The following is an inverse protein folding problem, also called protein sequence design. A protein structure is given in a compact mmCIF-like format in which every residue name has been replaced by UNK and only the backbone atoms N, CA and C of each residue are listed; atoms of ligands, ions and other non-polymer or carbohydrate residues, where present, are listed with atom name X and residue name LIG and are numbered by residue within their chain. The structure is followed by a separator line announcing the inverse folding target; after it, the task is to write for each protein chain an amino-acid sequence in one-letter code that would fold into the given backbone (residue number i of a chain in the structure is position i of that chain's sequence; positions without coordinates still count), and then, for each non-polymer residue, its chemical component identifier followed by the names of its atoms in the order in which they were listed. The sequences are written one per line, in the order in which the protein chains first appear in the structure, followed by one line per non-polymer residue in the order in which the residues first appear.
data_IF_035318294675
#
_entry.id   IF_035318294675
#
_cell.length_a   1.000
_cell.length_b   1.000
_cell.length_c   1.000
_cell.angle_alpha   90.00
_cell.angle_beta   90.00
_cell.angle_gamma   90.00
#
_symmetry.space_group_name_H-M   'P 1'
#
loop_
_entity.id
_entity.type
_entity.pdbx_description
1 polymer ?
#
# COMPACT_ATOMS: atom_id res chain seq x y z
N UNK A 1 -26.96 34.75 -28.56
CA UNK A 1 -26.31 33.40 -28.58
C UNK A 1 -25.26 32.93 -28.62
N UNK A 2 -24.19 33.30 -29.15
CA UNK A 2 -22.96 33.57 -29.65
C UNK A 2 -21.94 33.68 -28.29
N UNK A 3 -22.47 35.04 -27.74
CA UNK A 3 -22.08 34.95 -26.24
C UNK A 3 -22.01 33.98 -25.23
N UNK A 4 -23.45 33.47 -25.08
CA UNK A 4 -23.86 32.46 -24.03
C UNK A 4 -23.05 31.33 -24.12
N UNK A 5 -22.79 31.21 -25.31
CA UNK A 5 -22.01 29.69 -25.96
C UNK A 5 -20.71 29.47 -25.71
N UNK A 6 -19.86 30.55 -25.55
CA UNK A 6 -18.87 31.25 -25.68
C UNK A 6 -18.19 30.99 -23.58
N UNK A 7 -19.42 31.31 -23.02
CA UNK A 7 -19.75 31.17 -21.55
C UNK A 7 -19.51 30.05 -20.95
N UNK A 8 -20.04 29.18 -21.39
CA UNK A 8 -20.65 28.03 -21.05
C UNK A 8 -19.44 26.78 -21.55
N UNK A 9 -18.42 27.62 -22.56
CA UNK A 9 -17.57 27.05 -22.90
C UNK A 9 -16.15 27.29 -22.09
N UNK A 10 -16.14 27.99 -21.80
CA UNK A 10 -15.43 28.59 -20.60
C UNK A 10 -15.32 27.53 -19.05
N UNK A 11 -16.37 27.70 -18.86
CA UNK A 11 -16.67 27.20 -17.22
C UNK A 11 -16.62 25.79 -17.70
N UNK A 12 -16.57 25.02 -18.55
CA UNK A 12 -16.33 23.72 -18.46
C UNK A 12 -15.03 23.25 -19.08
N UNK A 13 -14.37 24.43 -19.90
CA UNK A 13 -12.69 24.04 -19.30
C UNK A 13 -11.86 24.52 -18.23
N UNK A 14 -12.38 25.39 -17.87
CA UNK A 14 -12.22 25.65 -16.22
C UNK A 14 -12.69 24.57 -15.30
N UNK A 15 -13.69 23.63 -15.50
CA UNK A 15 -13.73 22.60 -14.61
C UNK A 15 -12.69 21.23 -14.62
N UNK A 16 -12.04 21.52 -15.35
CA UNK A 16 -11.16 20.08 -15.42
C UNK A 16 -9.69 20.61 -15.38
N UNK A 17 -9.31 21.70 -14.68
CA UNK A 17 -8.31 22.56 -14.63
C UNK A 17 -7.81 22.34 -12.96
N UNK A 18 -9.10 22.17 -12.16
CA UNK A 18 -9.19 21.67 -11.01
C UNK A 18 -8.56 20.48 -10.57
N UNK A 19 -7.71 20.46 -10.18
CA UNK A 19 -6.78 18.93 -9.86
C UNK A 19 -7.24 18.31 -9.15
N UNK A 20 -8.76 17.28 -9.06
CA UNK A 20 -9.70 17.01 -8.63
C UNK A 20 -9.28 16.59 -7.40
N UNK A 21 -10.62 15.95 -7.00
CA UNK A 21 -9.89 14.90 -5.40
C UNK A 21 -8.76 14.16 -5.48
N UNK A 22 -7.61 14.40 -4.59
CA UNK A 22 -6.81 13.52 -4.46
C UNK A 22 -7.00 13.14 -3.14
N UNK A 23 -7.16 11.06 -3.38
CA UNK A 23 -7.25 10.54 -2.20
C UNK A 23 -6.04 10.24 -1.12
N UNK A 24 -6.07 10.52 -0.29
CA UNK A 24 -5.56 10.49 1.17
C UNK A 24 -4.18 9.36 0.27
N UNK A 25 -3.04 9.55 1.08
CA UNK A 25 -2.23 8.91 0.28
C UNK A 25 -2.33 7.61 0.98
N UNK A 26 -1.67 6.47 0.30
CA UNK A 26 -1.68 5.36 1.08
C UNK A 26 -0.87 5.13 2.66
N UNK A 27 -1.64 4.66 3.27
CA UNK A 27 -1.37 4.28 4.66
C UNK A 27 0.34 3.14 4.93
N UNK A 28 0.18 2.05 4.20
CA UNK A 28 0.93 1.16 4.10
C UNK A 28 1.81 1.55 3.02
N UNK A 29 2.93 1.65 3.76
CA UNK A 29 4.41 1.21 2.62
C UNK A 29 4.95 -0.02 2.77
N UNK A 30 4.75 -1.31 1.93
CA UNK A 30 5.46 -1.90 1.20
C UNK A 30 6.52 -2.20 0.39
N UNK A 31 7.66 -2.66 1.16
CA UNK A 31 8.85 -2.81 0.61
C UNK A 31 9.05 -4.24 0.83
N UNK A 32 9.55 -5.17 -0.15
CA UNK A 32 10.30 -6.46 -0.39
C UNK A 32 11.68 -6.30 0.50
N UNK A 33 11.69 -7.37 1.51
CA UNK A 33 12.90 -7.46 1.93
C UNK A 33 14.22 -7.34 1.34
N UNK A 34 14.25 -8.37 0.18
CA UNK A 34 15.35 -8.69 -0.82
C UNK A 34 15.11 -8.36 -2.07
N UNK A 35 14.29 -7.15 -2.57
CA UNK A 35 14.24 -6.53 -3.51
C UNK A 35 15.62 -6.76 -4.23
N UNK A 36 16.73 -5.57 -3.89
CA UNK A 36 18.08 -5.70 -4.58
C UNK A 36 18.47 -7.04 -4.58
N UNK A 37 18.38 -7.82 -4.44
CA UNK A 37 18.42 -9.11 -4.73
C UNK A 37 18.34 -10.05 -5.73
N UNK A 38 16.54 -9.78 -5.93
CA UNK A 38 16.32 -10.35 -6.30
C UNK A 38 15.65 -9.96 -7.85
N UNK A 39 15.74 -8.34 -7.95
CA UNK A 39 15.79 -7.51 -8.81
C UNK A 39 16.99 -6.44 -8.99
N UNK A 40 17.84 -6.86 -9.22
CA UNK A 40 19.07 -5.99 -9.95
C UNK A 40 18.82 -4.74 -10.69
N UNK A 41 19.01 -3.69 -10.39
CA UNK A 41 19.41 -2.56 -11.46
C UNK A 41 19.85 -2.96 -12.58
N UNK A 42 21.02 -3.88 -12.90
CA UNK A 42 21.25 -4.60 -14.37
C UNK A 42 20.07 -4.80 -15.50
N UNK A 43 19.36 -5.78 -14.50
CA UNK A 43 17.60 -5.99 -15.43
C UNK A 43 17.48 -4.82 -16.03
N UNK A 44 17.09 -4.91 -18.01
CA UNK A 44 16.62 -4.17 -18.35
C UNK A 44 14.69 -3.95 -17.79
N UNK A 45 14.19 -5.70 -17.78
CA UNK A 45 13.43 -5.83 -17.05
C UNK A 45 13.05 -5.35 -15.71
N UNK A 46 13.47 -4.80 -14.49
CA UNK A 46 13.55 -4.61 -13.03
C UNK A 46 12.42 -4.10 -12.25
N UNK A 47 11.87 -2.97 -13.35
CA UNK A 47 10.42 -2.40 -12.69
C UNK A 47 9.13 -3.68 -12.98
N UNK A 48 9.13 -3.92 -14.42
CA UNK A 48 8.22 -4.60 -14.26
C UNK A 48 8.05 -6.26 -13.80
N UNK A 49 8.95 -6.62 -14.02
CA UNK A 49 9.12 -7.67 -12.71
C UNK A 49 8.90 -7.30 -11.30
N UNK A 50 9.81 -7.14 -10.52
CA UNK A 50 9.15 -6.20 -9.04
C UNK A 50 7.46 -5.91 -9.04
N UNK A 51 6.99 -5.26 -9.98
CA UNK A 51 5.55 -4.86 -10.40
C UNK A 51 4.82 -5.87 -10.37
N UNK A 52 5.22 -7.49 -11.29
CA UNK A 52 4.28 -8.05 -11.25
C UNK A 52 4.16 -9.17 -10.43
N UNK A 53 5.52 -8.95 -9.34
CA UNK A 53 5.80 -9.96 -8.20
C UNK A 53 5.12 -8.97 -7.44
N UNK A 54 4.88 -8.19 -7.10
CA UNK A 54 4.18 -7.15 -6.10
C UNK A 54 2.31 -7.46 -6.40
N UNK A 55 2.12 -7.39 -7.86
CA UNK A 55 0.85 -7.71 -8.48
C UNK A 55 0.30 -8.74 -7.63
N UNK A 56 1.26 -10.30 -7.84
CA UNK A 56 1.09 -11.53 -7.57
C UNK A 56 0.89 -11.70 -6.10
N UNK A 57 1.83 -11.60 -5.62
CA UNK A 57 2.01 -11.64 -4.09
C UNK A 57 0.60 -10.92 -3.72
N UNK A 58 -0.01 -9.81 -3.60
CA UNK A 58 -0.57 -8.76 -3.42
C UNK A 58 -2.33 -9.92 -3.62
N UNK A 59 -2.62 -9.88 -4.84
CA UNK A 59 -3.75 -11.05 -5.60
C UNK A 59 -3.72 -12.29 -4.44
N UNK A 60 -2.46 -12.75 -4.86
CA UNK A 60 -2.42 -14.27 -4.40
C UNK A 60 -2.73 -14.26 -2.63
N UNK A 61 -2.37 -13.58 -2.09
CA UNK A 61 -3.03 -13.03 -0.22
C UNK A 61 -4.84 -11.93 -0.49
N UNK A 62 -4.96 -12.22 -1.11
CA UNK A 62 -6.29 -11.28 -1.18
C UNK A 62 -6.32 -9.13 -1.02
N UNK A 63 -4.79 -9.10 -1.46
CA UNK A 63 -5.05 -8.03 -0.69
C UNK A 63 -5.06 -7.16 -2.48
N UNK A 64 -5.67 -5.76 -2.31
CA UNK A 64 -6.21 -5.21 -3.98
C UNK A 64 -4.69 -4.51 -3.83
N UNK A 65 -4.34 -5.47 -5.69
CA UNK A 65 -2.50 -4.28 -5.76
C UNK A 65 -2.93 -2.70 -6.03
N UNK A 66 -3.99 -2.44 -6.46
CA UNK A 66 -3.86 -0.98 -6.69
C UNK A 66 -3.61 0.00 -5.37
N UNK A 67 -4.51 -0.39 -4.17
CA UNK A 67 -4.63 0.26 -3.28
C UNK A 67 -3.27 -0.08 -2.23
N UNK A 68 -2.76 -1.73 -2.30
CA UNK A 68 -2.03 -2.28 -1.50
C UNK A 68 -2.35 -1.95 -0.17
N UNK A 69 -3.39 -2.21 0.19
CA UNK A 69 -3.83 -1.98 1.78
C UNK A 69 -4.68 -2.86 2.22
N UNK A 70 -4.71 -3.54 3.34
CA UNK A 70 -6.14 -4.22 4.07
C UNK A 70 -6.67 -3.78 5.33
N UNK A 71 -7.60 -3.48 5.75
CA UNK A 71 -7.83 -3.52 7.03
C UNK A 71 -7.96 -5.40 7.77
N UNK A 72 -8.11 -6.34 7.19
CA UNK A 72 -7.77 -7.87 7.34
C UNK A 72 -6.36 -7.56 7.77
N UNK A 73 -6.29 -8.37 9.39
CA UNK A 73 -5.07 -8.58 9.55
C UNK A 73 -3.98 -10.04 8.92
N UNK A 74 -4.98 -10.74 8.47
CA UNK A 74 -4.48 -12.15 7.82
C UNK A 74 -4.23 -11.80 6.42
N UNK A 75 -4.92 -10.59 6.13
CA UNK A 75 -4.18 -10.52 4.37
C UNK A 75 -3.31 -9.63 4.49
N UNK A 76 -2.56 -8.57 5.39
CA UNK A 76 -1.44 -8.34 5.67
C UNK A 76 -0.49 -9.26 6.28
N UNK A 77 -0.47 -10.20 7.27
CA UNK A 77 0.06 -11.49 7.58
C UNK A 77 0.67 -12.27 6.94
N UNK A 78 -0.33 -12.56 5.57
CA UNK A 78 0.26 -13.39 4.32
C UNK A 78 0.89 -12.66 3.72
N UNK A 79 0.98 -11.42 3.68
CA UNK A 79 1.63 -10.47 2.70
C UNK A 79 3.15 -10.86 3.16
N UNK A 80 3.60 -10.56 4.57
CA UNK A 80 4.61 -10.47 5.21
C UNK A 80 5.02 -11.79 5.43
N UNK A 81 4.35 -13.26 5.33
CA UNK A 81 4.97 -14.02 5.20
C UNK A 81 5.75 -14.75 3.90
N UNK A 82 5.23 -13.80 2.85
CA UNK A 82 6.08 -13.72 1.22
C UNK A 82 6.96 -12.78 1.34
N UNK A 83 7.31 -11.85 2.46
CA UNK A 83 8.91 -11.18 2.60
C UNK A 83 8.82 -9.38 2.28
N UNK A 84 7.34 -8.81 2.67
CA UNK A 84 6.77 -8.11 2.34
C UNK A 84 6.65 -7.53 3.52
N UNK A 85 7.50 -6.32 4.07
CA UNK A 85 7.61 -5.46 5.42
C UNK A 85 6.99 -4.16 5.38
N UNK A 86 6.36 -3.80 6.05
CA UNK A 86 6.00 -1.96 6.26
C UNK A 86 7.33 -1.84 7.00
N UNK A 87 7.56 -0.41 6.21
CA UNK A 87 9.03 0.56 6.64
C UNK A 87 8.84 1.04 8.26
N UNK A 88 7.86 0.58 8.90
CA UNK A 88 7.51 1.41 10.28
C UNK A 88 8.10 -1.06 10.87
N UNK A 89 8.08 -1.36 10.63
CA UNK A 89 8.29 -2.95 11.19
C UNK A 89 7.12 -3.85 10.90
N UNK A 90 6.69 -4.69 11.63
CA UNK A 90 5.61 -5.63 11.95
C UNK A 90 4.10 -5.41 11.63
N UNK A 91 3.75 -5.79 10.50
CA UNK A 91 2.11 -4.86 10.75
C UNK A 91 1.13 -5.28 11.63
N UNK A 92 1.67 -6.18 12.79
CA UNK A 92 0.66 -6.88 13.72
C UNK A 92 1.42 -5.62 15.06
N UNK A 93 2.28 -5.21 15.01
CA UNK A 93 2.70 -3.89 15.89
C UNK A 93 2.40 -2.91 15.31
N UNK A 94 2.00 -2.47 14.64
CA UNK A 94 1.41 -1.24 14.21
C UNK A 94 -0.03 -0.92 14.85
N UNK A 95 -0.15 0.62 14.71
CA UNK A 95 -1.30 1.08 16.00
C UNK A 95 -2.94 0.39 15.48
N UNK A 96 -2.82 0.81 14.80
CA UNK A 96 -4.42 0.19 13.82
C UNK A 96 -4.77 -1.02 14.20
N UNK A 97 -3.34 -2.09 14.01
CA UNK A 97 -3.15 -3.45 13.94
C UNK A 97 -3.59 -4.43 15.67
N UNK A 98 -3.01 -3.30 16.21
CA UNK A 98 -2.40 -3.74 17.36
C UNK A 98 -3.66 -4.03 18.11
N UNK A 99 -5.24 -3.97 18.31
CA UNK A 99 -5.75 -4.65 18.91
C UNK A 99 -6.25 -5.99 18.29
N UNK A 100 -6.41 -5.97 17.05
CA UNK A 100 -6.68 -7.17 16.15
C UNK A 100 -6.25 -8.67 16.50
N UNK A 101 -7.61 -9.64 16.58
CA UNK A 101 -7.43 -10.67 17.31
C UNK A 101 -5.94 -11.88 16.50
N UNK A 102 -6.15 -11.92 15.36
CA UNK A 102 -4.78 -12.32 14.64
C UNK A 102 -3.80 -11.50 15.20
N UNK A 103 -3.70 -10.24 15.18
CA UNK A 103 -2.04 -9.70 15.52
C UNK A 103 -1.93 -10.25 17.19
N UNK A 104 -2.51 -10.11 17.99
CA UNK A 104 -2.50 -10.73 19.30
C UNK A 104 -2.18 -11.62 19.64
N UNK A 105 -2.67 -13.13 18.61
CA UNK A 105 -2.13 -14.12 18.57
C UNK A 105 -0.76 -14.09 18.31
N UNK A 106 0.02 -13.20 16.85
CA UNK A 106 0.55 -13.34 16.69
C UNK A 106 2.42 -12.81 16.99
N UNK A 107 1.44 -11.43 17.79
CA UNK A 107 2.66 -11.16 18.95
C UNK A 107 2.94 -11.85 20.03
N UNK A 108 2.42 -12.50 19.87
CA UNK A 108 2.36 -13.93 21.69
C UNK A 108 3.51 -15.06 21.27
N UNK A 109 3.61 -15.24 19.96
CA UNK A 109 4.82 -15.99 19.39
C UNK A 109 6.51 -14.69 19.13
N UNK A 110 6.05 -13.92 18.00
CA UNK A 110 6.70 -13.59 17.57
C UNK A 110 7.30 -11.90 17.59
N UNK A 111 6.51 -11.26 18.93
CA UNK A 111 6.91 -9.84 18.92
C UNK A 111 7.75 -9.47 20.08
N UNK A 112 8.37 -8.77 20.67
CA UNK A 112 8.97 -8.40 22.19
C UNK A 112 8.39 -7.58 23.02
N UNK A 113 8.78 -8.20 24.42
CA UNK A 113 8.34 -7.67 25.32
C UNK A 113 7.76 -5.92 25.53
N UNK A 114 8.58 -5.41 24.56
CA UNK A 114 8.66 -4.16 24.62
C UNK A 114 7.54 -3.20 23.23
N UNK A 115 7.30 -4.24 22.82
CA UNK A 115 7.03 -3.50 21.01
C UNK A 115 5.96 -2.86 20.97
N UNK A 116 5.45 -1.91 22.10
CA UNK A 116 5.44 -0.81 22.04
C UNK A 116 5.88 0.42 21.52
N UNK A 117 6.04 0.99 20.32
CA UNK A 117 6.79 1.57 19.56
C UNK A 117 6.34 3.73 20.25
N UNK A 118 5.02 3.36 19.76
CA UNK A 118 3.87 4.27 19.54
C UNK A 118 3.98 5.73 20.44
N UNK A 119 4.80 5.44 21.90
CA UNK A 119 4.31 6.49 22.65
C UNK A 119 3.70 7.35 23.22
#
# INVERSE_FOLDING_TARGET
MKVLFSIFLILILSGCSFGGFKPAPPYYHWRLHNADALFPESDPNVLTKYVGRRKKDMSDCGMDFVTGESDNPEVNLCLESKGWYLEGGPVCEERTMWNRPACIQWRKKHSKPDAKPWG
#
